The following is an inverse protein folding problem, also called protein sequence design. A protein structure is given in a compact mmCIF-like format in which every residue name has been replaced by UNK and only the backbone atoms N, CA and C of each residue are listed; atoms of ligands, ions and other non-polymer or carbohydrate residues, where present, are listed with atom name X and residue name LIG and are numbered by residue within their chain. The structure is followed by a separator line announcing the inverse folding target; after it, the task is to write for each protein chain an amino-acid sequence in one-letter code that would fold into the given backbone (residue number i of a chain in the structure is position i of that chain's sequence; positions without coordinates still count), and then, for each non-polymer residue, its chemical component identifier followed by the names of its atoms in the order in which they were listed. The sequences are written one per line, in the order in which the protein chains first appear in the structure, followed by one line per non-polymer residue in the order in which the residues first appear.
data_IF_685176267936
#
_entry.id   IF_685176267936
#
_cell.length_a   1.000
_cell.length_b   1.000
_cell.length_c   1.000
_cell.angle_alpha   90.00
_cell.angle_beta   90.00
_cell.angle_gamma   90.00
#
_symmetry.space_group_name_H-M   'P 1'
#
loop_
_entity.id
_entity.type
_entity.pdbx_description
1 polymer ?
#
# COMPACT_ATOMS: atom_id res chain seq x y z
N UNK A 1 4.58 19.63 4.18
CA UNK A 1 4.62 19.71 5.49
C UNK A 1 5.40 18.41 5.68
N UNK A 2 4.12 17.17 5.48
CA UNK A 2 4.65 16.22 6.07
C UNK A 2 5.58 14.85 5.13
N UNK A 3 5.86 15.51 3.72
CA UNK A 3 6.53 14.64 3.12
C UNK A 3 7.99 14.09 3.92
N UNK A 4 8.95 14.61 4.51
CA UNK A 4 9.80 14.16 4.63
C UNK A 4 9.02 13.04 6.14
N UNK A 5 8.66 12.71 6.18
CA UNK A 5 8.14 11.93 7.47
C UNK A 5 7.18 10.44 6.38
N UNK A 6 6.52 11.01 5.67
CA UNK A 6 5.81 9.86 4.42
C UNK A 6 7.07 9.43 3.29
N UNK A 7 8.37 10.12 3.49
CA UNK A 7 9.26 9.50 2.64
C UNK A 7 10.36 8.26 3.45
N UNK A 8 10.56 8.71 4.61
CA UNK A 8 10.94 7.64 5.66
C UNK A 8 10.35 6.53 6.13
N UNK A 9 9.17 7.04 5.95
CA UNK A 9 7.74 5.75 6.06
C UNK A 9 7.93 4.56 4.85
N UNK A 10 8.07 5.38 3.74
CA UNK A 10 7.91 4.53 2.27
C UNK A 10 9.13 3.79 2.17
N UNK A 11 10.60 4.53 2.57
CA UNK A 11 11.68 3.81 2.82
C UNK A 11 11.27 2.66 3.75
N UNK A 12 10.74 2.82 4.64
CA UNK A 12 10.64 0.92 6.11
C UNK A 12 10.19 0.34 5.35
N UNK A 13 9.06 0.70 4.54
CA UNK A 13 8.06 -0.63 4.18
C UNK A 13 8.40 -0.92 2.99
N UNK A 14 9.36 -0.22 2.02
CA UNK A 14 9.89 -1.11 0.63
C UNK A 14 10.89 -2.06 1.45
N UNK A 15 11.74 -1.55 2.31
CA UNK A 15 12.78 -2.65 3.07
C UNK A 15 11.85 -3.74 4.05
N UNK A 16 11.25 -3.67 4.06
CA UNK A 16 10.13 -5.13 4.35
C UNK A 16 10.15 -5.30 4.24
N UNK A 17 8.61 -5.06 2.73
CA UNK A 17 8.82 -5.76 1.86
C UNK A 17 9.59 -6.72 1.15
N UNK A 18 11.00 -5.68 0.87
CA UNK A 18 11.97 -7.08 0.62
C UNK A 18 11.96 -8.25 1.23
N UNK A 19 11.66 -8.54 2.59
CA UNK A 19 12.32 -9.13 3.36
C UNK A 19 10.81 -10.52 3.66
N UNK A 20 9.69 -9.64 2.86
CA UNK A 20 8.57 -10.94 2.83
C UNK A 20 7.61 -10.05 3.66
N UNK A 21 8.05 -9.11 4.75
CA UNK A 21 7.23 -8.17 5.35
C UNK A 21 5.38 -7.44 4.89
N UNK A 22 4.88 -7.32 5.76
CA UNK A 22 3.69 -6.71 4.94
C UNK A 22 3.21 -5.55 5.67
N UNK A 23 2.88 -4.47 4.96
CA UNK A 23 1.58 -3.32 5.40
C UNK A 23 0.31 -3.47 6.10
N UNK A 24 -0.23 -3.26 7.03
CA UNK A 24 -1.32 -3.61 7.86
C UNK A 24 -1.79 -2.40 8.51
N UNK A 25 -3.22 -2.08 8.06
CA UNK A 25 -3.65 -0.73 8.39
C UNK A 25 -4.73 -1.04 9.72
N UNK A 26 -4.37 -0.49 10.48
CA UNK A 26 -5.52 -0.77 11.42
C UNK A 26 -6.40 0.88 12.10
N UNK A 27 -7.34 0.54 12.07
CA UNK A 27 -8.47 2.00 11.83
C UNK A 27 -9.87 2.03 12.59
N UNK A 28 -10.47 2.79 12.90
CA UNK A 28 -11.95 2.91 12.67
C UNK A 28 -12.70 3.83 12.07
N UNK A 29 -13.89 3.68 11.61
CA UNK A 29 -15.05 4.45 11.19
C UNK A 29 -14.57 4.80 9.50
N UNK A 30 -14.52 5.91 9.13
CA UNK A 30 -13.97 6.31 7.81
C UNK A 30 -12.29 6.13 7.83
N UNK A 31 -11.75 6.24 8.97
CA UNK A 31 -9.94 5.81 8.79
C UNK A 31 -9.88 4.26 8.65
N UNK A 32 -10.52 3.07 9.37
CA UNK A 32 -10.41 1.75 8.98
C UNK A 32 -11.48 1.68 7.60
N UNK A 33 -12.10 2.44 7.10
CA UNK A 33 -12.33 1.94 5.50
C UNK A 33 -11.91 2.39 5.02
N UNK A 34 -10.98 3.67 4.44
CA UNK A 34 -10.03 3.94 3.74
C UNK A 34 -9.04 3.42 3.40
N UNK A 35 -8.40 2.42 4.76
CA UNK A 35 -6.91 1.48 5.41
C UNK A 35 -7.79 0.51 4.04
N UNK A 36 -8.84 -0.34 4.22
CA UNK A 36 -9.49 -1.28 3.53
C UNK A 36 -9.64 -0.88 1.64
N UNK A 37 -9.65 0.74 1.51
CA UNK A 37 -9.92 0.75 0.26
C UNK A 37 -8.41 0.72 0.01
N UNK A 38 -7.30 1.43 0.81
CA UNK A 38 -6.00 0.96 -0.38
C UNK A 38 -5.37 -0.19 -0.54
N UNK A 39 -5.38 -0.63 0.67
CA UNK A 39 -5.32 -2.53 0.48
C UNK A 39 -5.76 -3.06 -0.52
N UNK A 40 -7.25 -3.10 -0.68
CA UNK A 40 -8.08 -4.30 -1.74
C UNK A 40 -7.22 -3.49 -2.83
N UNK A 41 -7.22 -2.16 -3.31
CA UNK A 41 -7.06 -1.79 -4.77
C UNK A 41 -4.87 -1.97 -5.00
N UNK A 42 -4.10 -3.05 -3.88
CA UNK A 42 -2.73 -3.32 -4.36
C UNK A 42 -2.78 -4.45 -5.33
N UNK A 43 -3.83 -5.36 -4.89
CA UNK A 43 -3.40 -6.34 -5.90
C UNK A 43 -3.67 -6.45 -7.22
N UNK A 44 -5.29 -5.83 -8.08
CA UNK A 44 -5.57 -5.54 -9.08
C UNK A 44 -4.57 -4.47 -9.77
N UNK A 45 -4.20 -3.29 -8.93
CA UNK A 45 -3.23 -2.28 -9.70
C UNK A 45 -1.89 -2.72 -9.84
N UNK A 46 -1.51 -3.86 -9.12
CA UNK A 46 0.17 -3.85 -8.55
C UNK A 46 0.42 -5.72 -8.50
N UNK A 47 -0.44 -6.18 -9.18
CA UNK A 47 -0.29 -7.68 -9.13
C UNK A 47 0.22 -7.86 -7.49
N UNK A 48 -0.25 -7.56 -6.51
CA UNK A 48 0.62 -8.46 -5.11
C UNK A 48 0.26 -9.15 -4.67
N UNK A 49 0.19 -9.94 -3.77
CA UNK A 49 -0.84 -10.96 -3.48
C UNK A 49 -1.10 -10.24 -2.00
N UNK A 50 -2.32 -10.80 -2.41
CA UNK A 50 -3.54 -10.12 -0.91
C UNK A 50 -3.02 -9.79 0.44
N UNK A 51 -2.61 -10.51 0.66
CA UNK A 51 -1.59 -10.82 2.33
C UNK A 51 -0.47 -9.16 2.15
N UNK A 52 -0.01 -9.09 1.31
CA UNK A 52 1.18 -8.17 1.17
C UNK A 52 0.67 -6.99 1.92
N UNK A 53 -0.88 -6.13 2.03
CA UNK A 53 -0.75 -4.70 2.40
C UNK A 53 -2.28 -5.38 2.75
N UNK A 54 -2.49 -5.13 3.91
CA UNK A 54 -3.82 -5.45 4.25
C UNK A 54 -4.58 -4.35 5.62
N UNK A 55 -5.73 -4.58 6.08
CA UNK A 55 -6.73 -3.92 6.68
C UNK A 55 -7.36 -4.24 7.96
N UNK A 56 -7.06 -3.81 8.92
CA UNK A 56 -7.91 -4.19 10.02
C UNK A 56 -9.16 -2.74 10.49
N UNK A 57 -10.28 -2.82 10.88
CA UNK A 57 -11.20 -2.03 11.07
C UNK A 57 -12.06 -2.47 12.37
N UNK A 58 -12.23 -1.41 13.67
CA UNK A 58 -12.93 -1.94 14.39
C UNK A 58 -14.36 -2.31 14.10
N UNK A 59 -14.45 -3.27 14.68
CA UNK A 59 -16.14 -3.95 14.38
C UNK A 59 -16.03 -4.76 13.33
N UNK A 60 -14.71 -5.04 12.78
CA UNK A 60 -14.78 -6.52 11.63
C UNK A 60 -15.40 -6.13 10.73
N UNK A 61 -15.71 -7.19 9.48
CA UNK A 61 -16.50 -6.77 8.18
C UNK A 61 -17.89 -6.05 8.25
N UNK A 62 -18.23 -6.04 9.27
CA UNK A 62 -19.62 -5.38 9.27
C UNK A 62 -19.75 -3.86 9.31
N UNK A 63 -18.61 -3.21 10.30
CA UNK A 63 -18.32 -1.94 10.17
C UNK A 63 -18.02 -1.26 8.84
N UNK A 64 -17.51 -2.09 7.52
CA UNK A 64 -17.16 -1.71 6.54
C UNK A 64 -18.50 -0.98 5.99
N UNK A 65 -19.67 -1.64 5.98
CA UNK A 65 -21.09 -1.00 5.91
C UNK A 65 -21.92 -0.49 6.74
N UNK A 66 -21.53 -0.58 7.74
CA UNK A 66 -22.56 -0.25 8.88
C UNK A 66 -22.05 0.69 9.65
N UNK A 67 -21.78 1.50 10.50
CA UNK A 67 -21.25 2.06 12.00
C UNK A 67 -21.29 1.84 13.27
N UNK A 68 -20.26 0.75 13.37
CA UNK A 68 -20.23 0.00 14.59
C UNK A 68 -20.39 0.53 16.19
N UNK A 69 -21.25 1.11 16.82
CA UNK A 69 -20.68 2.35 18.25
C UNK A 69 -20.03 1.26 19.17
N UNK A 70 -19.17 1.89 19.73
CA UNK A 70 -18.40 1.57 20.67
C UNK A 70 -16.86 0.75 20.18
N UNK A 71 -17.09 0.53 19.11
CA UNK A 71 -15.79 -1.22 18.47
C UNK A 71 -14.78 0.15 18.41
N UNK A 72 -14.69 1.32 18.59
CA UNK A 72 -13.01 2.25 18.55
C UNK A 72 -12.69 2.54 20.05
N UNK A 73 -13.48 1.89 20.94
CA UNK A 73 -12.95 2.20 22.64
C UNK A 73 -12.48 1.13 23.04
N UNK A 74 -12.10 0.15 22.22
CA UNK A 74 -11.64 -1.45 22.71
C UNK A 74 -9.88 -1.35 22.10
N UNK A 75 -9.16 -1.08 23.04
CA UNK A 75 -7.24 -1.20 22.48
C UNK A 75 -7.12 -2.66 22.78
N UNK A 76 -7.77 -3.56 23.63
CA UNK A 76 -7.76 -5.25 23.53
C UNK A 76 -8.09 -5.47 22.40
N UNK A 77 -9.15 -5.21 21.61
CA UNK A 77 -9.72 -5.89 20.95
C UNK A 77 -8.87 -5.40 19.01
N UNK A 78 -8.17 -4.10 19.03
CA UNK A 78 -7.35 -4.10 18.28
C UNK A 78 -5.88 -4.40 18.39
N UNK A 79 -5.63 -4.87 19.47
CA UNK A 79 -4.14 -5.60 19.85
C UNK A 79 -4.74 -7.42 19.46
N UNK A 80 -5.84 -7.63 19.91
CA UNK A 80 -6.01 -8.91 19.38
C UNK A 80 -6.37 -9.18 17.72
N UNK A 81 -7.03 -8.39 17.29
CA UNK A 81 -7.34 -8.68 15.63
C UNK A 81 -5.37 -8.80 15.18
N UNK A 82 -4.90 -8.04 15.71
CA UNK A 82 -3.47 -7.45 14.76
C UNK A 82 -2.69 -8.89 15.61
N UNK A 83 -2.69 -9.62 16.94
CA UNK A 83 -2.30 -10.42 16.71
C UNK A 83 -2.67 -11.75 16.30
N UNK A 84 -3.75 -12.14 15.61
CA UNK A 84 -4.32 -12.74 14.90
C UNK A 84 -3.78 -13.43 12.87
N UNK A 85 -3.11 -11.98 12.90
CA UNK A 85 -2.45 -11.63 11.92
C UNK A 85 -0.84 -12.31 12.20
N UNK A 86 -0.68 -12.74 12.93
CA UNK A 86 1.03 -13.19 13.70
C UNK A 86 1.96 -11.87 12.75
N UNK A 87 1.78 -10.35 13.17
CA UNK A 87 3.00 -10.00 13.23
C UNK A 87 4.27 -10.49 13.23
N UNK A 88 4.85 -9.47 12.92
CA UNK A 88 6.24 -9.89 13.35
C UNK A 88 7.10 -8.44 12.97
N UNK A 89 8.64 -8.74 13.27
CA UNK A 89 9.36 -7.58 13.12
C UNK A 89 9.61 -6.92 11.71
N UNK A 90 9.26 -8.38 10.71
CA UNK A 90 9.13 -8.32 9.11
C UNK A 90 8.27 -6.76 9.06
N UNK A 91 7.31 -6.68 9.75
CA UNK A 91 5.37 -5.82 9.30
C UNK A 91 6.16 -4.79 9.40
N UNK A 92 5.18 -3.91 8.71
CA UNK A 92 5.01 -2.21 9.35
C UNK A 92 3.03 -2.22 9.47
N UNK A 93 3.14 -1.84 10.81
CA UNK A 93 1.74 -1.16 11.21
C UNK A 93 0.96 -0.33 11.29
N UNK A 94 0.44 0.53 10.34
CA UNK A 94 0.10 1.64 10.00
C UNK A 94 -1.05 2.57 10.75
N UNK A 95 -1.12 2.83 12.11
CA UNK A 95 -2.45 3.08 12.77
C UNK A 95 -2.84 4.70 11.71
N UNK A 96 -4.33 4.73 11.93
CA UNK A 96 -5.28 5.54 11.01
C UNK A 96 -6.35 5.67 12.29
N UNK A 97 -6.21 7.56 12.48
CA UNK A 97 -6.95 8.15 13.46
C UNK A 97 -6.87 9.42 13.26
N UNK A 98 -8.19 9.94 13.11
CA UNK A 98 -7.97 11.44 12.91
C UNK A 98 -7.65 12.30 13.82
N UNK A 99 -7.74 11.64 15.13
CA UNK A 99 -7.54 12.39 16.66
C UNK A 99 -6.61 12.04 17.05
N UNK A 100 -5.89 10.80 16.30
CA UNK A 100 -4.43 10.22 16.97
C UNK A 100 -4.96 9.75 18.17
N UNK A 101 -6.16 9.61 18.86
CA UNK A 101 -5.95 8.78 20.34
C UNK A 101 -7.41 7.75 19.85
N UNK A 102 -7.72 6.96 19.08
CA UNK A 102 -8.62 5.73 18.71
C UNK A 102 -8.09 4.80 19.60
N UNK A 103 -8.54 4.38 20.85
CA UNK A 103 -7.99 2.97 21.63
C UNK A 103 -7.82 1.88 20.79
N UNK A 104 -8.67 1.43 20.28
CA UNK A 104 -8.54 0.07 19.02
C UNK A 104 -7.19 0.23 18.49
N UNK A 105 -6.67 2.03 17.29
CA UNK A 105 -5.92 1.61 16.95
C UNK A 105 -4.06 1.73 17.62
N UNK A 106 -4.63 3.13 18.98
CA UNK A 106 -3.36 2.44 19.73
C UNK A 106 -3.03 1.03 20.53
N UNK A 107 -3.94 0.81 20.88
CA UNK A 107 -3.53 -0.92 21.45
C UNK A 107 -3.22 -1.72 19.77
N UNK A 108 -3.48 -1.49 18.64
CA UNK A 108 -2.79 -2.14 17.67
C UNK A 108 -1.18 -2.03 17.38
N UNK A 109 -1.35 -0.34 17.07
CA UNK A 109 0.36 0.22 17.22
C UNK A 109 1.08 -0.41 18.63
N UNK A 110 0.84 -0.70 19.98
CA UNK A 110 1.57 -1.72 21.12
C UNK A 110 1.85 -2.58 21.05
N UNK A 111 0.81 -3.54 20.40
CA UNK A 111 1.06 -4.68 20.17
C UNK A 111 1.71 -4.96 19.07
N UNK A 112 1.91 -3.99 18.09
CA UNK A 112 2.94 -3.90 17.00
C UNK A 112 3.99 -3.87 17.56
N UNK A 113 4.57 -3.26 18.71
CA UNK A 113 5.97 -2.73 18.27
C UNK A 113 6.41 -3.90 19.62
N UNK A 114 5.22 -4.10 20.55
CA UNK A 114 5.77 -6.02 21.10
C UNK A 114 6.51 -6.72 20.28
N UNK A 115 5.57 -6.64 18.92
CA UNK A 115 6.53 -8.21 18.14
C UNK A 115 7.21 -7.28 17.03
N UNK A 116 7.91 -6.26 17.53
CA UNK A 116 9.30 -5.52 16.88
C UNK A 116 9.01 -5.02 15.32
N UNK A 117 7.60 -4.96 15.24
CA UNK A 117 6.92 -4.49 14.17
C UNK A 117 7.53 -2.80 14.06
N UNK A 118 7.77 -1.68 12.56
CA UNK A 118 7.35 -0.30 12.92
C UNK A 118 6.22 -0.43 12.52
N UNK A 119 6.00 0.78 13.37
CA UNK A 119 4.99 1.48 13.39
C UNK A 119 4.72 2.93 12.69
N UNK A 120 3.51 3.52 12.14
CA UNK A 120 3.39 4.67 11.72
C UNK A 120 1.75 5.04 12.19
N UNK A 121 1.76 6.47 12.40
CA UNK A 121 0.56 6.87 13.08
C UNK A 121 0.27 7.83 11.93
N UNK A 122 -0.87 7.94 11.14
CA UNK A 122 -1.34 8.90 10.36
C UNK A 122 -2.32 9.58 10.97
N UNK A 123 -2.21 10.88 11.28
CA UNK A 123 -3.14 11.56 11.99
C UNK A 123 -3.72 13.07 11.51
N UNK A 124 -4.59 13.56 11.91
CA UNK A 124 -4.86 15.22 11.65
C UNK A 124 -4.64 15.78 13.08
N UNK A 125 -4.31 15.64 14.32
CA UNK A 125 -3.65 16.12 15.56
C UNK A 125 -2.38 16.38 15.39
N UNK A 126 -1.90 17.55 16.35
CA UNK A 126 -0.70 18.14 15.99
C UNK A 126 0.16 17.06 16.68
N UNK A 127 1.14 17.34 16.36
CA UNK A 127 2.86 16.54 17.13
C UNK A 127 2.72 17.09 18.56
N UNK A 128 2.52 18.29 18.89
CA UNK A 128 2.57 18.67 20.25
C UNK A 128 1.49 18.22 21.16
N UNK A 129 0.13 17.80 20.53
CA UNK A 129 -0.98 17.07 21.28
C UNK A 129 -0.53 15.48 21.43
N UNK A 130 0.05 15.34 20.39
CA UNK A 130 0.31 13.37 20.82
C UNK A 130 1.53 13.59 21.69
N UNK A 131 2.11 14.63 21.61
CA UNK A 131 3.38 14.41 23.23
C UNK A 131 2.74 14.41 24.02
N UNK A 132 2.21 15.34 24.54
CA UNK A 132 1.39 15.94 25.56
C UNK A 132 0.05 14.39 26.29
N UNK A 133 -0.14 13.56 25.24
CA UNK A 133 -0.87 12.69 25.32
C UNK A 133 -0.11 10.91 25.86
N UNK A 134 1.21 11.65 25.32
CA UNK A 134 2.14 10.18 25.65
C UNK A 134 2.05 9.18 24.41
N UNK A 135 1.28 9.54 23.20
CA UNK A 135 1.34 8.76 22.02
C UNK A 135 2.50 8.87 21.11
N UNK A 136 3.13 7.62 21.00
CA UNK A 136 4.06 7.76 20.21
C UNK A 136 4.11 6.37 18.96
N UNK A 137 4.78 6.68 17.63
CA UNK A 137 5.20 5.60 17.07
C UNK A 137 6.57 5.70 15.98
N UNK A 138 7.10 5.45 15.36
CA UNK A 138 8.22 5.34 14.64
C UNK A 138 7.87 6.76 13.48
N UNK A 139 6.82 6.39 12.97
CA UNK A 139 6.49 7.08 11.88
C UNK A 139 5.11 8.36 12.35
N UNK A 140 5.41 9.66 12.54
CA UNK A 140 4.14 10.25 12.94
C UNK A 140 4.00 11.20 11.07
N UNK A 141 2.65 11.02 11.06
CA UNK A 141 1.93 11.84 9.68
C UNK A 141 1.16 12.25 10.18
N UNK A 142 1.49 13.86 10.09
CA UNK A 142 0.42 14.80 11.00
C UNK A 142 -0.38 16.08 9.98
N UNK A 143 -0.60 15.72 9.25
CA UNK A 143 -1.64 16.49 7.73
C UNK A 143 -1.89 17.46 8.60
N UNK A 144 -1.72 18.84 8.62
CA UNK A 144 -2.65 20.13 8.99
C UNK A 144 -3.69 20.14 8.54
N UNK A 145 -5.27 20.20 8.54
CA UNK A 145 -6.41 20.45 7.47
C UNK A 145 -6.94 21.26 8.10
N UNK A 146 -6.29 22.05 9.26
CA UNK A 146 -7.41 22.79 9.90
C UNK A 146 -8.71 22.36 10.46
N UNK A 147 -10.20 22.98 10.75
CA UNK A 147 -11.09 22.95 11.40
C UNK A 147 -12.06 22.34 10.07
N UNK A 148 -13.09 21.11 10.33
CA UNK A 148 -13.65 20.39 9.80
C UNK A 148 -14.89 21.46 9.51
N UNK A 149 -15.49 21.38 8.44
CA UNK A 149 -16.91 22.09 8.13
C UNK A 149 -17.83 21.68 8.79
N UNK A 150 -18.38 20.54 8.90
CA UNK A 150 -18.79 20.06 10.21
C UNK A 150 -18.08 19.63 11.47
N UNK A 151 -18.22 20.48 12.52
CA UNK A 151 -17.75 20.44 13.80
C UNK A 151 -17.78 18.81 13.98
N UNK A 152 -16.39 18.17 14.70
CA UNK A 152 -16.43 16.80 14.89
C UNK A 152 -16.60 15.52 13.58
N UNK A 153 -17.43 16.15 12.49
CA UNK A 153 -16.96 14.52 11.15
C UNK A 153 -15.74 14.62 10.79
N UNK A 154 -14.84 14.21 11.01
CA UNK A 154 -13.54 13.71 10.58
C UNK A 154 -13.35 13.24 9.21
N UNK A 155 -14.85 12.67 8.58
CA UNK A 155 -14.34 12.06 7.55
C UNK A 155 -14.59 12.92 6.53
N UNK A 156 -14.25 14.14 6.18
CA UNK A 156 -13.89 14.98 5.13
C UNK A 156 -12.55 15.20 5.45
N UNK A 157 -12.35 16.59 5.44
CA UNK A 157 -10.91 17.21 5.06
C UNK A 157 -9.71 16.11 6.12
N UNK A 158 -10.14 15.70 6.94
CA UNK A 158 -9.49 14.80 7.68
C UNK A 158 -9.66 13.21 6.78
N UNK A 159 -10.65 12.67 6.44
CA UNK A 159 -10.41 11.55 5.51
C UNK A 159 -9.73 11.91 4.48
N UNK A 160 -10.01 13.41 3.61
CA UNK A 160 -9.23 13.12 2.27
C UNK A 160 -7.80 13.35 2.08
N UNK A 161 -7.18 13.94 3.48
CA UNK A 161 -6.04 14.11 3.82
C UNK A 161 -5.19 12.11 4.16
N UNK A 162 -6.32 11.54 5.24
CA UNK A 162 -5.82 10.31 5.28
C UNK A 162 -5.49 9.77 4.08
N UNK A 163 -6.56 9.98 3.15
CA UNK A 163 -6.62 9.15 1.94
C UNK A 163 -5.33 9.25 1.32
N UNK A 164 -4.96 10.71 0.79
CA UNK A 164 -3.98 10.77 0.42
C UNK A 164 -2.68 10.58 0.55
N UNK A 165 -2.63 10.29 2.32
CA UNK A 165 -1.54 9.83 2.81
C UNK A 165 -1.24 8.44 2.55
N UNK A 166 -2.20 7.23 2.68
CA UNK A 166 -2.30 5.81 2.50
C UNK A 166 -2.07 6.27 0.91
N UNK A 167 -2.43 6.46 -0.05
CA UNK A 167 -1.92 6.05 -1.35
C UNK A 167 -0.39 6.46 -1.83
N UNK A 168 0.18 7.76 -0.69
CA UNK A 168 1.79 7.76 -1.15
C UNK A 168 2.20 6.79 -0.56
N UNK A 169 1.92 5.97 0.76
CA UNK A 169 2.37 5.19 0.99
C UNK A 169 2.53 3.91 0.17
N UNK A 170 1.53 3.43 -0.13
CA UNK A 170 1.62 2.19 -1.22
C UNK A 170 1.92 2.49 -1.87
N UNK A 171 1.17 3.24 -2.77
CA UNK A 171 1.91 3.83 -4.80
C UNK A 171 3.46 4.03 -4.89
N UNK A 172 4.34 4.56 -3.32
CA UNK A 172 5.11 5.36 -3.89
C UNK A 172 6.09 4.05 -3.39
N UNK A 173 5.94 3.49 -2.47
CA UNK A 173 6.07 1.34 -2.08
C UNK A 173 6.66 0.81 -3.26
N UNK A 174 5.60 0.64 -4.33
CA UNK A 174 4.97 -0.27 -5.73
C UNK A 174 6.16 0.71 -6.07
N UNK A 175 6.23 1.69 -6.73
CA UNK A 175 7.01 2.61 -7.66
C UNK A 175 8.67 1.93 -7.21
N UNK A 176 8.98 2.10 -6.15
CA UNK A 176 10.29 1.51 -5.54
C UNK A 176 10.44 0.19 -5.41
N UNK A 177 9.40 -0.57 -5.64
CA UNK A 177 9.70 -1.99 -6.10
C UNK A 177 9.58 -2.69 -7.55
N UNK A 178 9.88 -1.38 -8.66
CA UNK A 178 9.79 -1.65 -9.69
C UNK A 178 8.17 -1.82 -10.29
N UNK A 179 6.98 -2.12 -9.65
CA UNK A 179 6.20 -2.50 -10.29
C UNK A 179 5.15 -1.32 -11.54
N UNK A 180 6.17 -0.46 -11.46
CA UNK A 180 5.36 0.54 -12.83
C UNK A 180 6.59 0.85 -13.92
N UNK A 181 6.62 1.30 -15.13
CA UNK A 181 7.12 2.24 -15.99
C UNK A 181 7.17 3.44 -16.16
N UNK A 182 7.66 4.37 -15.84
CA UNK A 182 7.28 5.80 -15.96
C UNK A 182 6.02 6.07 -15.15
N UNK A 183 4.51 6.10 -15.43
CA UNK A 183 3.64 6.43 -14.76
C UNK A 183 2.32 5.09 -15.17
N UNK A 184 3.35 4.24 -15.76
CA UNK A 184 1.88 3.44 -15.85
C UNK A 184 2.63 1.89 -15.12
N UNK A 185 1.30 1.39 -14.70
CA UNK A 185 1.44 -0.36 -14.24
C UNK A 185 1.66 -1.25 -15.36
N UNK A 186 2.87 -1.66 -14.69
CA UNK A 186 3.38 -3.08 -15.65
C UNK A 186 3.08 -4.46 -15.04
N UNK A 187 2.63 -4.65 -13.90
CA UNK A 187 2.71 -5.42 -13.29
C UNK A 187 1.13 -6.36 -12.57
N UNK A 188 -0.03 -5.93 -13.60
CA UNK A 188 -1.15 -5.73 -13.66
C UNK A 188 -1.14 -7.70 -13.71
N UNK A 189 -2.22 -7.97 -13.38
CA UNK A 189 -2.54 -9.58 -13.29
C UNK A 189 -3.38 -9.77 -14.31
N UNK A 190 -3.63 -10.48 -15.65
CA UNK A 190 -4.68 -10.32 -16.62
C UNK A 190 -6.10 -11.69 -16.18
N UNK A 191 -6.47 -11.43 -14.94
CA UNK A 191 -7.82 -11.96 -14.62
C UNK A 191 -9.16 -11.64 -14.80
N UNK A 192 -8.94 -10.70 -15.93
CA UNK A 192 -10.57 -10.89 -17.05
C UNK A 192 -10.06 -9.89 -18.41
N UNK A 193 -11.19 -10.02 -19.40
CA UNK A 193 -10.96 -9.71 -20.62
C UNK A 193 -10.41 -8.26 -20.92
N UNK A 194 -10.88 -7.67 -19.78
CA UNK A 194 -10.55 -5.74 -19.93
C UNK A 194 -8.80 -5.55 -19.43
N UNK A 195 -8.52 -6.60 -18.68
CA UNK A 195 -7.55 -6.61 -17.90
C UNK A 195 -6.02 -7.18 -19.43
N UNK A 196 -6.78 -8.20 -20.29
CA UNK A 196 -6.29 -8.67 -21.25
C UNK A 196 -5.68 -7.25 -22.29
N UNK A 197 -6.97 -6.97 -22.47
CA UNK A 197 -6.81 -5.51 -23.86
C UNK A 197 -5.82 -4.64 -23.46
N UNK A 198 -5.94 -4.33 -21.65
CA UNK A 198 -5.21 -3.37 -21.24
C UNK A 198 -3.88 -3.63 -21.02
N UNK A 199 -3.25 -4.73 -20.78
CA UNK A 199 -2.10 -5.68 -20.63
C UNK A 199 -1.24 -5.21 -22.74
N UNK A 200 -1.88 -5.39 -23.44
CA UNK A 200 -1.86 -5.46 -24.75
C UNK A 200 -1.64 -4.17 -24.74
N UNK A 201 -2.42 -2.83 -24.92
CA UNK A 201 -1.72 -1.78 -25.19
C UNK A 201 -0.93 -1.12 -24.12
N UNK A 202 -0.97 -1.42 -22.88
CA UNK A 202 0.07 -1.38 -22.04
C UNK A 202 2.38 -1.52 -23.15
N UNK A 203 1.68 -3.27 -23.66
CA UNK A 203 2.83 -3.24 -24.62
C UNK A 203 2.88 -2.80 -25.73
N UNK A 204 2.20 -2.27 -26.23
CA UNK A 204 1.99 -1.38 -27.91
C UNK A 204 2.84 0.33 -27.34
N UNK A 205 1.72 0.46 -26.03
CA UNK A 205 2.00 2.25 -25.64
C UNK A 205 3.50 2.13 -25.45
N UNK A 206 4.26 1.23 -24.91
CA UNK A 206 5.37 1.54 -24.31
C UNK A 206 7.03 1.02 -25.36
N UNK A 207 6.05 0.01 -26.49
CA UNK A 207 7.50 -0.54 -27.43
C UNK A 207 7.17 0.05 -28.74
N UNK A 208 5.90 0.50 -28.91
CA UNK A 208 5.68 1.01 -30.08
C UNK A 208 5.35 -0.74 -31.12
N UNK A 209 5.15 -1.67 -30.46
CA UNK A 209 4.37 -2.69 -31.21
C UNK A 209 3.29 -2.83 -31.99
N UNK A 210 2.89 -3.43 -32.76
CA UNK A 210 1.58 -3.75 -33.37
C UNK A 210 0.80 -4.62 -31.92
N UNK A 211 -0.65 -4.84 -32.20
CA UNK A 211 -1.65 -5.67 -31.81
C UNK A 211 -0.93 -6.97 -31.72
N UNK A 212 -0.46 -7.52 -32.92
CA UNK A 212 -0.43 -8.88 -33.27
C UNK A 212 0.76 -9.50 -32.52
N UNK A 213 1.74 -8.71 -32.63
CA UNK A 213 3.38 -8.75 -31.80
C UNK A 213 2.50 -8.91 -29.90
N UNK A 214 2.42 -7.66 -29.99
CA UNK A 214 2.19 -7.64 -28.12
C UNK A 214 1.25 -8.67 -28.04
N UNK A 215 0.06 -9.02 -28.77
CA UNK A 215 -0.53 -10.23 -28.35
C UNK A 215 -0.06 -11.42 -28.24
N UNK A 216 1.00 -11.61 -29.83
CA UNK A 216 1.77 -12.84 -28.77
C UNK A 216 2.97 -13.24 -28.35
N UNK A 217 3.60 -12.21 -27.73
CA UNK A 217 4.55 -12.47 -27.06
C UNK A 217 3.93 -12.21 -25.47
N UNK A 218 2.95 -11.12 -25.08
CA UNK A 218 1.88 -11.87 -24.08
C UNK A 218 1.49 -12.91 -23.72
N UNK A 219 1.23 -13.33 -24.95
CA UNK A 219 0.91 -15.28 -25.32
C UNK A 219 2.07 -16.19 -24.39
N UNK A 220 3.43 -15.75 -25.00
CA UNK A 220 4.33 -16.55 -24.69
C UNK A 220 4.79 -16.28 -23.30
N UNK A 221 4.56 -15.26 -22.63
CA UNK A 221 5.57 -14.80 -21.21
C UNK A 221 3.86 -14.96 -19.98
N UNK A 222 2.88 -15.52 -20.20
CA UNK A 222 2.17 -16.15 -19.65
C UNK A 222 1.58 -14.67 -19.43
N UNK A 223 1.57 -13.33 -19.95
CA UNK A 223 0.55 -12.85 -19.36
C UNK A 223 1.73 -11.79 -18.76
N UNK A 224 2.69 -12.17 -18.22
CA UNK A 224 4.20 -11.28 -17.79
C UNK A 224 4.54 -10.26 -18.73
N UNK A 225 3.40 -9.06 -18.22
CA UNK A 225 4.00 -7.61 -19.25
C UNK A 225 5.37 -7.21 -19.08
N UNK A 226 5.92 -7.03 -17.63
CA UNK A 226 7.21 -7.10 -17.82
C UNK A 226 8.11 -7.44 -18.79
N UNK A 227 8.29 -9.00 -18.46
CA UNK A 227 8.83 -10.03 -19.37
C UNK A 227 9.05 -9.89 -20.96
N UNK A 228 7.60 -9.35 -21.07
CA UNK A 228 7.20 -8.87 -22.71
C UNK A 228 7.81 -7.64 -22.89
N UNK A 229 7.86 -6.36 -22.07
CA UNK A 229 8.28 -5.52 -22.54
C UNK A 229 10.21 -5.67 -22.19
N UNK A 230 10.38 -6.42 -21.79
CA UNK A 230 12.22 -6.38 -21.49
C UNK A 230 12.42 -7.28 -23.16
N UNK A 231 11.76 -8.21 -23.82
CA UNK A 231 11.92 -9.21 -25.04
C UNK A 231 11.98 -8.16 -26.13
N UNK A 232 10.92 -7.04 -25.82
CA UNK A 232 10.58 -6.39 -27.51
C UNK A 232 11.03 -5.11 -27.11
N UNK A 233 11.81 -4.67 -26.03
CA UNK A 233 12.54 -3.24 -26.25
C UNK A 233 14.02 -4.09 -26.07
N UNK A 234 14.64 -5.24 -25.58
CA UNK A 234 16.12 -5.69 -25.58
C UNK A 234 15.91 -6.48 -26.69
N UNK A 235 15.24 -7.28 -27.72
CA UNK A 235 15.30 -7.57 -28.40
C UNK A 235 15.73 -8.99 -28.11
N UNK A 236 15.49 -10.02 -26.94
CA UNK A 236 15.26 -10.84 -26.18
C UNK A 236 14.84 -11.62 -26.13
N UNK A 237 15.07 -13.26 -26.05
CA UNK A 237 14.54 -14.40 -25.75
C UNK A 237 13.87 -14.91 -24.31
N UNK A 238 12.55 -15.00 -24.64
CA UNK A 238 11.99 -15.16 -23.29
C UNK A 238 12.94 -15.19 -21.73
N UNK A 239 14.22 -16.55 -21.87
CA UNK A 239 14.97 -17.17 -21.05
C UNK A 239 16.12 -15.84 -20.80
N UNK A 240 16.61 -15.21 -21.32
CA UNK A 240 17.66 -13.66 -21.56
C UNK A 240 16.69 -13.19 -20.90
N UNK A 241 14.89 -12.41 -20.95
CA UNK A 241 14.40 -11.41 -20.82
C UNK A 241 14.21 -11.93 -19.54
N UNK A 242 14.12 -12.65 -18.46
CA UNK A 242 13.93 -13.32 -17.43
C UNK A 242 14.80 -13.47 -16.60
N UNK A 243 15.77 -14.04 -16.64
CA UNK A 243 17.45 -13.91 -15.98
C UNK A 243 17.49 -12.25 -16.00
N UNK A 244 17.37 -11.36 -16.87
CA UNK A 244 18.08 -9.82 -16.68
C UNK A 244 16.86 -9.28 -15.55
N UNK A 245 15.57 -9.46 -15.93
CA UNK A 245 14.70 -9.19 -14.32
C UNK A 245 14.67 -9.50 -13.48
N UNK A 246 15.42 -10.79 -13.06
CA UNK A 246 15.50 -11.01 -11.99
C UNK A 246 16.75 -10.52 -11.38
N UNK A 247 17.63 -10.68 -12.23
CA UNK A 247 19.24 -9.75 -11.58
C UNK A 247 18.94 -8.02 -11.64
N UNK A 248 17.69 -7.45 -12.20
CA UNK A 248 17.45 -6.45 -12.14
C UNK A 248 16.36 -6.04 -10.83
N UNK A 249 16.03 -7.04 -9.75
CA UNK A 249 15.30 -7.10 -9.18
C UNK A 249 13.85 -6.12 -9.47
N UNK A 250 13.08 -7.36 -10.78
CA UNK A 250 12.18 -6.86 -11.87
C UNK A 250 11.83 -5.57 -11.86
N UNK A 251 12.87 -4.38 -12.33
CA UNK A 251 12.62 -2.92 -12.52
C UNK A 251 13.46 -3.22 -13.92
N UNK A 252 12.09 -3.10 -15.06
CA UNK A 252 12.35 -2.84 -16.59
C UNK A 252 13.79 -2.19 -17.19
N UNK A 253 13.57 -1.03 -16.23
CA UNK A 253 14.77 -0.04 -17.30
C UNK A 253 16.21 -0.13 -16.96
N UNK A 254 16.36 -1.24 -15.47
CA UNK A 254 17.23 -2.03 -15.45
C UNK A 254 18.00 -3.17 -15.93
N UNK A 255 16.78 -3.99 -16.41
CA UNK A 255 16.45 -5.18 -16.93
C UNK A 255 17.76 -4.63 -18.69
N UNK A 256 16.74 -3.47 -18.72
CA UNK A 256 17.34 -3.41 -20.21
C UNK A 256 19.11 -2.71 -20.46
N UNK A 257 19.43 -2.11 -19.06
CA UNK A 257 20.93 -1.14 -18.81
C UNK A 257 21.78 -2.78 -18.90
N UNK A 258 21.43 -3.85 -18.42
CA UNK A 258 22.52 -4.39 -17.67
C UNK A 258 22.60 -5.24 -18.76
#
# INVERSE_FOLDING_TARGET
AELPAITAAVECIVERFKRGGRLIYSGAGTSGRLGIVDASECPPTYGTPPEMVQALIAGGKEAVFQAQEGAEDKPEVGASDLAVLNVSANDVVCGIAASGRTPYVLGALQEAKHHGAATILVTTSTREKLAELGITADFLICPNVGPEVIMGSTRMKSGTAQKLVLNMLTTASMVRLGKTFGNVMIDLQMTNAKLVERAKRIVMDITGADYDEASRVLSLTDGHVKTALVMILGNYDIDTARKRLDAANGFVRLALEA
#
